data_IF_671362686542
#
_entry.id   IF_671362686542
#
_cell.length_a   1.000
_cell.length_b   1.000
_cell.length_c   1.000
_cell.angle_alpha   90.00
_cell.angle_beta   90.00
_cell.angle_gamma   90.00
#
_symmetry.space_group_name_H-M   'P 1'
#
loop_
_entity.id
_entity.type
_entity.pdbx_description
1 polymer ?
#
# COMPACT_ATOMS: atom_id res chain seq x y z
N UNK A 1 12.42 -21.86 13.86
CA UNK A 1 11.64 -20.08 13.93
C UNK A 1 12.44 -19.71 14.61
N UNK A 2 12.81 -19.57 16.18
CA UNK A 2 12.90 -18.54 16.93
C UNK A 2 14.10 -17.63 17.19
N UNK A 3 15.60 -18.31 16.69
CA UNK A 3 16.43 -17.89 16.74
C UNK A 3 16.80 -16.61 15.82
N UNK A 4 16.58 -16.77 14.61
CA UNK A 4 17.00 -15.70 13.37
C UNK A 4 15.55 -14.50 13.45
N UNK A 5 14.77 -14.80 14.18
CA UNK A 5 13.71 -13.53 14.39
C UNK A 5 13.83 -12.81 15.72
N UNK A 6 14.81 -13.46 16.83
CA UNK A 6 14.97 -13.08 17.36
C UNK A 6 16.47 -12.50 17.58
N UNK A 7 17.19 -12.63 16.22
CA UNK A 7 18.93 -12.29 16.09
C UNK A 7 18.10 -10.65 15.49
N UNK A 8 17.29 -10.92 14.38
CA UNK A 8 16.42 -9.73 13.71
C UNK A 8 15.77 -8.67 14.81
N UNK A 9 15.30 -9.27 15.83
CA UNK A 9 14.51 -7.88 16.96
C UNK A 9 15.65 -7.50 17.23
N UNK A 10 17.19 -7.99 17.54
CA UNK A 10 18.51 -7.46 18.27
C UNK A 10 18.91 -6.19 17.62
N UNK A 11 18.40 -5.72 15.96
CA UNK A 11 18.76 -5.30 15.42
C UNK A 11 17.28 -3.93 15.18
N UNK A 12 16.21 -4.10 15.72
CA UNK A 12 15.62 -3.17 15.90
C UNK A 12 15.81 -1.72 15.74
N UNK A 13 16.70 -1.13 16.49
CA UNK A 13 17.34 0.79 16.48
C UNK A 13 17.95 1.06 15.45
N UNK A 14 18.36 -0.53 14.61
CA UNK A 14 19.31 -0.16 13.01
C UNK A 14 17.84 0.07 12.43
N UNK A 15 17.22 -0.84 12.03
CA UNK A 15 16.06 -1.08 11.32
C UNK A 15 15.29 -0.22 11.52
N UNK A 16 14.83 0.44 12.49
CA UNK A 16 14.24 1.85 13.05
C UNK A 16 15.13 3.14 12.37
N UNK A 17 16.13 3.08 12.38
CA UNK A 17 17.30 4.60 11.20
C UNK A 17 16.53 3.73 9.96
N UNK A 18 16.71 2.94 9.53
CA UNK A 18 16.55 2.78 7.98
C UNK A 18 15.21 3.13 7.79
N UNK A 19 14.52 3.03 8.47
CA UNK A 19 12.61 3.13 8.05
C UNK A 19 12.18 4.86 8.32
N UNK A 20 12.72 5.43 9.36
CA UNK A 20 13.04 6.86 9.68
C UNK A 20 13.42 7.29 8.22
N UNK A 21 14.46 6.76 7.72
CA UNK A 21 15.17 7.61 6.41
C UNK A 21 14.19 7.42 5.04
N UNK A 22 13.54 5.97 5.33
CA UNK A 22 12.39 5.65 4.12
C UNK A 22 11.28 7.01 4.58
N UNK A 23 10.66 6.84 5.43
CA UNK A 23 9.32 7.99 6.29
C UNK A 23 9.92 9.83 5.29
N UNK A 24 11.41 9.65 5.44
CA UNK A 24 11.90 11.35 5.02
C UNK A 24 11.97 11.69 3.55
N UNK A 25 12.28 9.91 2.74
CA UNK A 25 12.49 9.52 0.94
C UNK A 25 10.95 10.30 0.87
N UNK A 26 9.75 9.76 1.47
CA UNK A 26 8.65 9.75 1.15
C UNK A 26 7.71 10.90 0.98
N UNK A 27 8.41 11.63 2.57
CA UNK A 27 7.99 13.14 2.31
C UNK A 27 8.76 14.10 1.64
N UNK A 28 9.83 13.86 1.02
CA UNK A 28 10.51 14.88 -0.05
C UNK A 28 10.38 14.54 -1.01
N UNK A 29 9.51 13.42 -1.28
CA UNK A 29 8.91 13.10 -2.87
C UNK A 29 7.34 13.48 -2.74
N UNK A 30 7.21 14.85 -3.60
CA UNK A 30 5.91 15.24 -4.00
C UNK A 30 4.76 14.68 -4.08
N UNK A 31 5.56 13.62 -5.29
CA UNK A 31 4.41 13.04 -6.11
C UNK A 31 3.53 11.96 -4.37
N UNK A 32 4.48 10.70 -3.94
CA UNK A 32 4.46 10.04 -3.08
C UNK A 32 3.64 10.58 -1.98
N UNK A 33 3.61 11.88 -0.99
CA UNK A 33 2.94 12.55 -0.81
C UNK A 33 1.54 12.93 -0.92
N UNK A 34 1.87 13.28 -2.36
CA UNK A 34 0.42 13.80 -2.90
C UNK A 34 -1.13 12.56 -3.10
N UNK A 35 -0.10 11.36 -3.22
CA UNK A 35 -0.91 9.70 -3.11
C UNK A 35 -1.17 9.51 -1.72
N UNK A 36 -0.50 9.88 -0.82
CA UNK A 36 -0.40 9.71 0.95
C UNK A 36 -1.76 10.47 1.50
N UNK A 37 -1.88 11.44 0.97
CA UNK A 37 -2.71 12.98 1.13
C UNK A 37 -4.24 12.61 0.24
N UNK A 38 -4.23 11.83 -1.09
CA UNK A 38 -5.14 11.35 -1.58
C UNK A 38 -6.50 10.03 -1.02
N UNK A 39 -4.93 9.31 -0.41
CA UNK A 39 -5.94 8.17 0.63
C UNK A 39 -6.34 8.20 1.81
N UNK A 40 -5.91 9.34 2.51
CA UNK A 40 -6.65 10.28 4.08
C UNK A 40 -7.98 11.16 3.54
N UNK A 41 -7.91 11.23 2.11
CA UNK A 41 -9.02 12.21 1.90
C UNK A 41 -10.17 11.15 1.48
N UNK A 42 -9.65 10.27 1.08
CA UNK A 42 -10.72 9.30 0.42
C UNK A 42 -11.49 8.48 1.72
N UNK A 43 -10.69 7.60 2.26
CA UNK A 43 -10.55 7.00 3.05
C UNK A 43 -10.85 7.93 4.45
N UNK A 44 -10.18 8.90 4.99
CA UNK A 44 -9.96 9.02 6.67
C UNK A 44 -9.59 8.55 7.56
N UNK A 45 -9.68 8.06 8.38
CA UNK A 45 -9.02 7.30 9.36
C UNK A 45 -8.86 5.82 9.41
N UNK A 46 -9.30 5.80 8.27
CA UNK A 46 -9.53 3.74 8.06
C UNK A 46 -8.55 3.66 7.69
N UNK A 47 -7.99 2.22 8.17
CA UNK A 47 -7.17 1.32 8.28
C UNK A 47 -6.21 1.34 7.13
N UNK A 48 -7.04 1.14 5.77
CA UNK A 48 -6.44 1.29 4.19
C UNK A 48 -5.48 3.04 3.75
N UNK A 49 -6.32 3.76 4.90
CA UNK A 49 -5.61 5.49 4.28
C UNK A 49 -3.98 5.80 5.34
N UNK A 50 -3.88 4.58 6.16
CA UNK A 50 -2.86 5.03 6.99
C UNK A 50 -1.72 4.73 6.11
N UNK A 51 -0.25 5.27 5.95
CA UNK A 51 0.55 5.53 5.75
C UNK A 51 1.30 3.76 6.01
N UNK A 52 1.83 3.35 4.62
CA UNK A 52 2.31 2.53 4.85
C UNK A 52 3.88 1.90 6.03
N UNK A 53 4.54 3.08 5.94
CA UNK A 53 5.99 3.51 6.80
C UNK A 53 5.18 3.74 8.22
N UNK A 54 4.09 3.83 8.73
CA UNK A 54 3.72 4.95 9.81
C UNK A 54 4.52 6.15 9.67
N UNK A 55 4.25 6.58 11.20
CA UNK A 55 4.35 8.10 11.27
C UNK A 55 5.88 7.68 12.12
N UNK A 56 6.85 8.86 12.04
CA UNK A 56 8.33 9.02 12.32
C UNK A 56 8.15 9.02 14.25
N UNK A 57 7.08 9.36 14.72
CA UNK A 57 6.68 9.34 15.92
C UNK A 57 6.36 7.59 16.51
N UNK A 58 5.55 6.92 15.67
CA UNK A 58 5.06 5.26 15.92
C UNK A 58 6.45 4.82 15.57
N UNK A 59 7.25 4.45 14.80
CA UNK A 59 8.12 4.18 14.68
C UNK A 59 9.57 4.18 15.61
N UNK A 60 9.58 5.51 16.43
CA UNK A 60 10.52 5.45 17.12
C UNK A 60 10.31 5.00 18.45
N UNK A 61 9.12 4.69 18.42
CA UNK A 61 8.42 4.76 20.01
C UNK A 61 8.54 2.93 19.76
N UNK A 62 8.35 2.10 18.95
CA UNK A 62 8.27 0.57 18.83
C UNK A 62 9.61 0.30 19.84
N UNK A 63 8.86 -0.35 20.52
CA UNK A 63 9.71 -1.58 21.72
C UNK A 63 9.71 -3.10 21.02
N UNK A 64 10.99 -3.93 21.22
CA UNK A 64 11.09 -5.08 21.05
C UNK A 64 9.86 -6.02 21.20
N UNK A 65 9.19 -5.78 22.46
CA UNK A 65 8.03 -6.10 22.81
C UNK A 65 6.79 -6.00 22.10
N UNK A 66 6.69 -5.07 21.76
CA UNK A 66 5.48 -4.14 20.61
C UNK A 66 5.46 -4.97 19.58
N UNK A 67 6.94 -5.22 18.52
CA UNK A 67 6.85 -6.16 17.64
C UNK A 67 6.15 -7.60 18.23
N UNK A 68 7.15 -8.34 19.21
CA UNK A 68 7.22 -9.85 19.57
C UNK A 68 5.67 -10.08 19.93
N UNK A 69 4.75 -8.74 20.21
CA UNK A 69 3.60 -9.23 20.71
C UNK A 69 2.30 -8.92 19.39
N UNK A 70 3.05 -8.40 18.51
CA UNK A 70 1.99 -8.02 16.75
C UNK A 70 2.34 -9.72 16.42
N UNK A 71 3.94 -10.04 16.03
CA UNK A 71 3.93 -11.12 15.69
C UNK A 71 3.21 -12.38 16.06
N UNK A 72 3.09 -12.51 17.27
CA UNK A 72 2.94 -13.33 18.29
C UNK A 72 0.93 -13.33 17.80
N UNK A 73 0.45 -12.13 17.34
CA UNK A 73 -1.00 -12.36 17.35
C UNK A 73 -1.56 -11.91 15.83
N UNK A 74 -0.56 -12.12 15.01
CA UNK A 74 -0.46 -12.21 13.29
C UNK A 74 -0.16 -12.67 12.74
N UNK A 75 0.49 -13.67 12.92
CA UNK A 75 1.73 -14.69 12.36
C UNK A 75 1.04 -16.13 12.79
N UNK A 76 0.15 -16.58 12.06
CA UNK A 76 -0.77 -17.55 13.13
C UNK A 76 -0.96 -18.53 11.17
N UNK A 77 -0.99 -20.11 11.50
CA UNK A 77 -1.10 -20.85 10.67
C UNK A 77 -2.08 -20.57 9.73
N UNK A 78 -3.71 -19.94 10.48
CA UNK A 78 -4.91 -19.97 9.65
C UNK A 78 -4.58 -18.71 8.81
N UNK A 79 -3.58 -17.78 9.06
CA UNK A 79 -3.74 -16.61 8.12
C UNK A 79 -2.15 -16.71 7.43
N UNK A 80 -1.64 -17.88 7.29
CA UNK A 80 -0.84 -18.16 6.73
C UNK A 80 -1.04 -19.16 4.93
N UNK A 81 -0.61 -18.75 3.70
CA UNK A 81 -0.37 -19.88 3.03
C UNK A 81 1.02 -19.84 2.34
N UNK A 82 1.26 -21.35 2.10
CA UNK A 82 2.45 -21.71 1.45
C UNK A 82 1.99 -22.26 0.13
N UNK A 83 2.70 -21.60 -1.05
CA UNK A 83 3.19 -21.86 -2.47
C UNK A 83 4.39 -22.65 -2.56
N UNK A 84 4.59 -23.60 -3.42
CA UNK A 84 6.15 -24.68 -3.67
C UNK A 84 5.54 -24.51 -5.30
N UNK A 85 6.34 -23.74 -6.24
CA UNK A 85 6.66 -23.66 -7.80
C UNK A 85 8.10 -24.59 -8.20
N UNK A 86 7.81 -25.38 -8.95
CA UNK A 86 9.44 -25.95 -9.23
C UNK A 86 9.61 -27.14 -9.61
N UNK A 87 10.71 -28.09 -9.29
CA UNK A 87 10.86 -29.72 -9.96
C UNK A 87 11.50 -29.80 -8.42
N UNK A 88 10.45 -30.69 -7.40
CA UNK A 88 10.45 -31.31 -6.46
C UNK A 88 10.05 -32.51 -6.07
N UNK A 89 10.25 -33.05 -4.94
CA UNK A 89 10.00 -34.39 -4.81
C UNK A 89 9.00 -34.33 -3.71
N UNK A 90 7.52 -34.17 -3.83
CA UNK A 90 6.41 -34.25 -3.15
C UNK A 90 6.44 -34.56 -1.50
N UNK A 91 6.83 -36.34 -1.61
CA UNK A 91 6.89 -36.58 -0.31
C UNK A 91 7.90 -36.03 0.58
N UNK A 92 9.06 -35.55 0.21
CA UNK A 92 10.10 -35.07 1.01
C UNK A 92 9.14 -33.47 1.77
N UNK A 93 8.98 -32.93 0.30
CA UNK A 93 8.23 -31.31 0.92
C UNK A 93 7.45 -31.49 1.61
N UNK A 94 6.41 -32.83 1.89
CA UNK A 94 5.15 -32.84 2.62
C UNK A 94 5.79 -33.14 4.61
N UNK A 95 6.81 -34.53 4.32
CA UNK A 95 8.32 -34.51 5.40
C UNK A 95 8.26 -33.04 5.72
N UNK A 96 8.69 -32.29 5.70
CA UNK A 96 9.98 -30.81 5.56
C UNK A 96 8.55 -30.42 6.23
N UNK A 97 7.69 -29.89 5.55
CA UNK A 97 5.98 -29.13 6.20
C UNK A 97 6.08 -29.36 7.42
N UNK A 98 5.66 -30.82 7.29
CA UNK A 98 4.96 -31.63 9.06
C UNK A 98 6.69 -31.09 9.89
N UNK A 99 7.82 -31.18 9.58
CA UNK A 99 8.77 -31.14 10.60
C UNK A 99 8.81 -29.94 10.80
N UNK A 100 8.85 -28.85 10.08
CA UNK A 100 9.58 -27.27 10.19
C UNK A 100 8.16 -27.23 10.90
N UNK A 101 6.95 -26.94 10.30
CA UNK A 101 5.52 -26.26 10.63
C UNK A 101 4.37 -26.70 11.27
N UNK A 102 4.74 -28.24 11.61
CA UNK A 102 3.90 -28.98 12.07
C UNK A 102 3.73 -28.77 13.25
N UNK A 103 4.23 -28.02 14.34
CA UNK A 103 4.19 -27.64 15.70
C UNK A 103 3.73 -26.03 15.78
N UNK A 104 3.51 -25.07 14.46
CA UNK A 104 3.38 -24.00 14.30
C UNK A 104 2.13 -24.03 14.86
N UNK A 105 1.27 -23.59 15.83
CA UNK A 105 -0.38 -23.44 16.38
C UNK A 105 -0.75 -22.29 16.79
N UNK A 106 -2.05 -21.84 16.62
CA UNK A 106 -2.11 -20.28 17.37
C UNK A 106 -4.00 -20.90 17.96
N UNK A 107 -3.84 -20.44 18.60
CA UNK A 107 -4.46 -19.72 19.92
C UNK A 107 -5.40 -19.15 19.88
N UNK A 108 -5.43 -17.95 19.28
CA UNK A 108 -6.04 -16.52 19.03
C UNK A 108 -6.51 -15.77 17.72
N UNK A 109 -6.38 -16.56 16.75
CA UNK A 109 -6.62 -16.08 15.66
C UNK A 109 -7.56 -15.13 15.45
N UNK A 110 -8.15 -14.14 15.24
CA UNK A 110 -9.12 -13.56 14.68
C UNK A 110 -9.11 -12.63 13.25
N UNK A 111 -9.99 -13.43 12.66
CA UNK A 111 -9.77 -12.01 11.03
C UNK A 111 -10.00 -10.98 11.06
N UNK A 112 -9.69 -10.53 10.12
CA UNK A 112 -10.36 -9.07 9.76
C UNK A 112 -11.72 -9.08 9.45
N UNK A 113 -12.61 -8.11 10.46
CA UNK A 113 -13.94 -8.45 10.31
C UNK A 113 -14.21 -7.42 9.08
N UNK A 114 -13.43 -5.76 9.15
CA UNK A 114 -14.40 -4.55 9.21
C UNK A 114 -14.42 -4.18 7.66
N UNK A 115 -15.26 -3.89 6.73
CA UNK A 115 -15.57 -3.56 5.73
C UNK A 115 -14.99 -2.07 5.34
N UNK A 116 -13.78 -1.67 4.48
CA UNK A 116 -13.66 -0.15 4.49
C UNK A 116 -14.91 0.96 3.76
N UNK A 117 -15.25 1.68 4.06
CA UNK A 117 -16.03 2.43 3.62
C UNK A 117 -15.42 3.96 2.60
N UNK A 118 -16.06 4.68 1.75
CA UNK A 118 -15.83 6.10 1.59
C UNK A 118 -16.10 6.51 2.40
N UNK A 119 -14.57 7.73 2.94
CA UNK A 119 -15.28 9.30 3.27
C UNK A 119 -15.97 9.96 2.79
N UNK A 120 -16.66 11.16 3.46
CA UNK A 120 -17.26 11.79 2.91
C UNK A 120 -16.24 12.70 1.84
N UNK A 121 -16.65 12.64 0.54
CA UNK A 121 -16.05 14.00 -0.55
C UNK A 121 -15.37 15.22 0.14
N UNK A 122 -14.41 15.16 0.46
CA UNK A 122 -12.66 16.09 0.68
C UNK A 122 -12.16 16.53 0.05
N UNK A 123 -11.44 17.56 0.56
CA UNK A 123 -10.08 17.82 -0.09
C UNK A 123 -9.08 18.61 0.69
N UNK A 124 -7.95 17.82 0.44
CA UNK A 124 -6.76 18.00 1.52
C UNK A 124 -5.65 18.66 0.59
N UNK A 125 -4.83 19.94 1.33
CA UNK A 125 -3.72 20.69 0.67
C UNK A 125 -2.52 20.42 2.06
N UNK A 126 -1.35 20.66 1.58
CA UNK A 126 -0.09 20.49 2.27
C UNK A 126 0.45 21.53 1.31
N UNK A 127 0.78 22.88 1.76
CA UNK A 127 2.18 23.56 1.41
C UNK A 127 3.54 23.05 1.69
N UNK A 128 4.08 23.12 0.67
CA UNK A 128 5.26 22.70 0.47
C UNK A 128 6.50 23.65 -0.51
N UNK A 129 7.32 23.94 -0.24
CA UNK A 129 8.10 24.94 -1.40
C UNK A 129 8.71 24.01 -2.26
N UNK A 130 7.95 23.82 -3.39
CA UNK A 130 8.54 22.89 -4.71
C UNK A 130 8.32 23.35 -6.07
N UNK A 131 8.85 23.05 -6.96
CA UNK A 131 8.69 23.67 -8.43
C UNK A 131 7.37 23.07 -8.96
N UNK A 132 6.89 22.30 -8.63
CA UNK A 132 5.56 22.16 -9.43
C UNK A 132 4.21 22.11 -8.24
N UNK A 133 3.25 22.23 -8.56
CA UNK A 133 2.21 21.55 -7.83
C UNK A 133 1.58 20.47 -8.10
N UNK A 134 1.34 19.59 -7.17
CA UNK A 134 1.06 18.14 -7.45
C UNK A 134 -0.51 18.19 -6.89
N UNK A 135 -1.32 17.83 -8.02
CA UNK A 135 -2.44 17.34 -7.61
C UNK A 135 -3.01 15.91 -8.12
N UNK A 136 -4.07 15.21 -6.65
CA UNK A 136 -4.32 14.02 -6.96
C UNK A 136 -6.39 14.05 -6.92
N UNK A 137 -6.82 13.57 -8.02
CA UNK A 137 -8.08 12.81 -7.52
C UNK A 137 -8.38 11.55 -7.20
N UNK A 138 -9.39 11.70 -6.18
CA UNK A 138 -9.76 10.17 -6.19
C UNK A 138 -11.15 9.77 -6.48
N UNK A 139 -11.30 8.88 -7.14
CA UNK A 139 -12.93 8.00 -6.99
C UNK A 139 -13.82 6.52 -6.43
N UNK A 140 -14.49 6.52 -6.28
CA UNK A 140 -14.69 5.26 -5.64
C UNK A 140 -14.36 3.96 -7.24
N UNK A 141 -13.24 3.13 -6.67
CA UNK A 141 -12.98 2.45 -7.43
C UNK A 141 -14.00 0.76 -7.19
N UNK A 142 -13.21 -0.48 -7.79
CA UNK A 142 -13.87 -1.68 -7.54
C UNK A 142 -12.94 -2.45 -6.71
N UNK A 143 -13.01 -3.52 -6.04
CA UNK A 143 -12.61 -4.33 -4.90
C UNK A 143 -11.66 -5.58 -5.76
N UNK A 144 -10.41 -6.10 -5.31
CA UNK A 144 -10.04 -7.36 -5.76
C UNK A 144 -11.04 -8.32 -6.21
N UNK A 145 -11.52 -8.70 -7.29
CA UNK A 145 -12.24 -9.87 -7.72
C UNK A 145 -13.62 -9.85 -8.09
N UNK A 146 -13.55 -8.32 -8.19
CA UNK A 146 -15.17 -7.46 -8.61
C UNK A 146 -15.13 -7.95 -10.20
N UNK A 147 -16.05 -8.59 -10.95
CA UNK A 147 -16.34 -8.64 -12.06
C UNK A 147 -16.63 -7.42 -13.16
N UNK A 148 -16.38 -6.55 -12.59
CA UNK A 148 -16.09 -5.39 -13.78
C UNK A 148 -14.57 -4.83 -13.59
N UNK A 149 -13.74 -5.44 -13.12
CA UNK A 149 -12.77 -5.23 -13.38
C UNK A 149 -11.61 -4.75 -14.01
N UNK A 150 -12.30 -6.14 -15.12
CA UNK A 150 -11.60 -5.96 -16.58
C UNK A 150 -11.42 -4.83 -17.55
N UNK A 151 -13.44 -4.25 -17.01
CA UNK A 151 -13.75 -3.04 -17.76
C UNK A 151 -13.65 -1.63 -17.55
N UNK A 152 -12.85 -1.75 -15.91
CA UNK A 152 -12.32 -0.47 -15.34
C UNK A 152 -10.86 -0.81 -15.65
N UNK A 153 -10.34 -1.60 -16.12
CA UNK A 153 -8.99 -1.58 -16.30
C UNK A 153 -8.41 -0.92 -18.22
N UNK A 154 -9.71 -1.57 -18.42
CA UNK A 154 -10.21 -1.34 -20.51
C UNK A 154 -9.90 0.38 -20.17
N UNK A 155 -11.19 1.08 -19.41
CA UNK A 155 -11.52 1.97 -19.24
C UNK A 155 -10.24 2.92 -18.92
N UNK A 156 -9.65 2.54 -17.83
CA UNK A 156 -8.16 3.26 -17.40
C UNK A 156 -7.04 3.26 -18.71
N UNK A 157 -7.22 2.32 -19.67
CA UNK A 157 -6.20 2.52 -20.49
C UNK A 157 -6.80 3.36 -21.45
N UNK A 158 -7.60 3.47 -21.80
CA UNK A 158 -8.32 4.23 -22.67
C UNK A 158 -8.03 6.28 -22.02
N UNK A 159 -8.64 6.28 -20.65
CA UNK A 159 -8.90 7.50 -20.15
C UNK A 159 -7.05 8.19 -19.64
N UNK A 160 -6.56 7.20 -19.01
CA UNK A 160 -5.04 7.79 -18.56
C UNK A 160 -4.02 6.97 -18.32
N UNK A 161 -4.13 5.65 -18.85
CA UNK A 161 -3.37 4.39 -18.30
C UNK A 161 -2.29 4.38 -19.23
N UNK A 162 -1.90 5.19 -20.15
CA UNK A 162 -1.31 4.91 -21.14
C UNK A 162 -0.43 6.50 -22.17
N UNK A 163 0.33 6.87 -22.87
CA UNK A 163 1.10 7.85 -23.84
C UNK A 163 -0.09 8.12 -24.44
N UNK A 164 -0.91 7.30 -24.72
CA UNK A 164 -1.90 7.08 -26.13
C UNK A 164 -3.68 8.03 -25.69
N UNK A 165 -3.54 7.82 -24.30
CA UNK A 165 -4.90 7.91 -23.45
C UNK A 165 -5.07 9.28 -23.62
N UNK A 166 -6.64 9.65 -23.41
CA UNK A 166 -7.26 10.98 -23.55
C UNK A 166 -6.31 11.68 -22.35
N UNK A 167 -6.59 11.10 -21.14
CA UNK A 167 -5.81 12.60 -20.32
C UNK A 167 -4.76 13.04 -21.11
N UNK A 168 -3.49 12.36 -21.54
CA UNK A 168 -2.26 12.26 -21.75
C UNK A 168 -2.38 13.27 -23.21
N UNK A 169 -3.00 12.83 -24.04
CA UNK A 169 -3.20 13.50 -25.34
C UNK A 169 -3.91 14.91 -24.85
N UNK A 170 -4.71 15.32 -23.88
CA UNK A 170 -5.44 16.38 -23.96
C UNK A 170 -4.59 17.17 -22.93
N UNK A 171 -4.25 16.83 -22.28
CA UNK A 171 -3.43 17.84 -20.68
C UNK A 171 -2.25 17.97 -21.30
N UNK A 172 -1.67 17.01 -21.56
CA UNK A 172 0.04 17.03 -21.74
C UNK A 172 0.48 18.04 -23.33
N UNK A 173 0.23 16.93 -24.10
CA UNK A 173 0.30 16.85 -25.36
C UNK A 173 -0.65 18.20 -26.29
N UNK A 174 -1.95 18.62 -26.14
CA UNK A 174 -2.18 19.40 -26.91
C UNK A 174 -2.46 20.80 -25.91
N UNK A 175 -2.57 20.66 -24.86
CA UNK A 175 -3.19 22.29 -23.96
C UNK A 175 -1.35 22.22 -23.08
N UNK A 176 -0.71 21.42 -23.20
CA UNK A 176 0.62 21.89 -22.59
C UNK A 176 0.90 21.81 -20.77
N UNK A 177 -0.50 21.77 -19.74
CA UNK A 177 -0.89 22.47 -18.89
C UNK A 177 -0.17 21.68 -17.76
N UNK A 178 -0.02 19.98 -17.86
CA UNK A 178 0.94 18.94 -17.18
C UNK A 178 2.39 18.50 -17.86
N UNK A 179 3.55 17.92 -17.69
CA UNK A 179 4.28 17.56 -17.94
C UNK A 179 3.69 16.04 -17.34
N UNK A 180 3.54 15.54 -16.36
CA UNK A 180 3.16 14.35 -16.22
C UNK A 180 1.53 14.35 -15.86
N UNK A 181 0.91 13.27 -16.06
CA UNK A 181 -0.69 13.01 -15.99
C UNK A 181 -1.10 12.11 -16.20
N UNK A 182 -1.48 11.10 -15.61
CA UNK A 182 -2.13 9.59 -15.85
C UNK A 182 -3.27 9.24 -15.02
N UNK A 183 -3.57 7.93 -15.13
CA UNK A 183 -4.61 7.31 -14.01
C UNK A 183 -4.50 6.39 -13.86
N UNK A 184 -4.70 5.49 -12.55
CA UNK A 184 -5.14 4.19 -12.07
C UNK A 184 -5.70 3.52 -11.18
N UNK A 185 -5.99 2.42 -11.62
CA UNK A 185 -7.02 1.78 -10.26
C UNK A 185 -6.33 1.40 -9.44
N UNK A 186 -6.30 1.73 -8.32
CA UNK A 186 -6.09 0.89 -6.75
C UNK A 186 -7.11 -0.11 -6.20
N UNK A 187 -7.14 -1.27 -5.95
CA UNK A 187 -8.33 -2.28 -5.74
C UNK A 187 -7.43 -2.93 -4.60
N UNK A 188 -8.38 -3.15 -3.56
CA UNK A 188 -8.04 -3.49 -1.96
C UNK A 188 -9.12 -5.21 -2.29
N UNK A 189 -8.92 -5.89 -1.01
CA UNK A 189 -9.77 -7.04 -1.02
C UNK A 189 -11.37 -6.88 -0.22
N UNK A 190 -11.28 -4.87 0.09
CA UNK A 190 -12.96 -4.81 0.35
C UNK A 190 -12.86 -3.52 -0.24
N UNK A 191 -12.28 -2.56 -0.16
CA UNK A 191 -12.53 -1.55 -1.28
C UNK A 191 -11.87 -0.99 -2.51
N UNK A 192 -11.95 -0.22 -3.10
CA UNK A 192 -11.20 0.49 -4.69
C UNK A 192 -11.31 1.81 -4.91
N UNK A 193 -10.21 2.57 -5.48
CA UNK A 193 -10.26 3.35 -5.53
C UNK A 193 -9.95 3.90 -7.48
N UNK A 194 -10.38 4.69 -8.01
CA UNK A 194 -9.78 4.87 -9.48
C UNK A 194 -8.87 6.54 -9.02
N UNK A 195 -7.61 6.35 -9.38
CA UNK A 195 -7.44 7.69 -9.23
C UNK A 195 -6.22 8.27 -10.49
N UNK A 196 -6.81 9.55 -10.26
CA UNK A 196 -5.81 10.86 -10.92
C UNK A 196 -4.55 11.19 -10.94
N UNK A 197 -3.45 11.33 -11.37
CA UNK A 197 -2.81 12.38 -10.82
C UNK A 197 -2.13 13.69 -12.09
N UNK A 198 -1.60 14.59 -11.59
CA UNK A 198 -1.18 15.71 -12.27
C UNK A 198 0.19 16.11 -11.49
N UNK A 199 1.12 16.62 -12.24
CA UNK A 199 1.92 17.75 -11.84
C UNK A 199 2.24 18.46 -13.04
N UNK A 200 1.94 19.87 -12.50
CA UNK A 200 1.67 21.25 -13.50
C UNK A 200 2.35 22.63 -12.64
N UNK A 201 2.69 23.28 -13.36
CA UNK A 201 2.95 24.55 -12.78
C UNK A 201 2.72 25.33 -11.87
N UNK A 202 2.89 25.96 -11.39
CA UNK A 202 1.56 27.03 -10.29
C UNK A 202 0.90 27.70 -11.07
N UNK A 203 1.27 28.24 -12.08
CA UNK A 203 0.78 29.66 -13.03
C UNK A 203 0.07 29.34 -13.90
#
# INVERSE_FOLDING_TARGET
MNKEFFEALALLEKEKGVVLEEISMCEDTPEDLTHELLMLAHYGDQPVARPILGSAEQISAYTRDDLAAYWGAKYHPQNAVLSIAGNYDWARVQQMIGEKLGAWSAENYRPRSDATQPAAPGCLAKDKEIEQMHICLGFPGLKIGDAQNYELSLFNSVFGGAMSSRLFQKIREESGMAYTVYSYPNAYTDCGMLSVYAATNPD
#
